data_IF_117277960587
#
_entry.id   IF_117277960587
#
_cell.length_a   1.000
_cell.length_b   1.000
_cell.length_c   1.000
_cell.angle_alpha   90.00
_cell.angle_beta   90.00
_cell.angle_gamma   90.00
#
_symmetry.space_group_name_H-M   'P 1'
#
loop_
_entity.id
_entity.type
_entity.pdbx_description
1 polymer ?
#
# COMPACT_ATOMS: atom_id res chain seq x y z
N UNK A 1 -48.35 -33.74 19.87
CA UNK A 1 -48.37 -33.16 19.10
C UNK A 1 -47.48 -31.82 20.33
N UNK A 2 -45.89 -31.89 19.58
CA UNK A 2 -45.52 -30.86 20.27
C UNK A 2 -44.95 -29.72 19.42
N UNK A 3 -45.30 -28.71 19.94
CA UNK A 3 -44.87 -27.41 18.83
C UNK A 3 -43.60 -27.28 19.14
N UNK A 4 -42.81 -27.06 17.94
CA UNK A 4 -41.77 -26.88 17.47
C UNK A 4 -41.65 -24.62 16.85
N UNK A 5 -41.14 -24.17 18.30
CA UNK A 5 -41.16 -22.69 18.06
C UNK A 5 -39.53 -22.53 17.60
N UNK A 6 -38.78 -22.22 16.51
CA UNK A 6 -37.35 -22.23 16.04
C UNK A 6 -37.42 -20.37 15.99
N UNK A 7 -36.80 -20.24 16.96
CA UNK A 7 -36.20 -18.51 17.25
C UNK A 7 -35.27 -18.21 16.03
N UNK A 8 -35.59 -18.12 15.51
CA UNK A 8 -33.95 -17.35 14.26
C UNK A 8 -33.90 -16.51 15.11
N UNK A 9 -32.56 -16.11 15.45
CA UNK A 9 -32.02 -14.84 16.24
C UNK A 9 -31.17 -14.84 15.07
N UNK A 10 -31.37 -13.66 14.22
CA UNK A 10 -30.68 -12.88 12.66
C UNK A 10 -29.65 -11.93 13.76
N UNK A 11 -28.36 -11.92 14.53
CA UNK A 11 -27.54 -11.53 14.91
C UNK A 11 -27.06 -10.48 14.21
N UNK A 12 -27.08 -9.60 14.56
CA UNK A 12 -26.73 -7.87 13.38
C UNK A 12 -25.32 -7.75 13.18
N UNK A 13 -25.17 -7.88 11.81
CA UNK A 13 -23.40 -7.47 11.13
C UNK A 13 -23.38 -5.79 11.59
N UNK A 14 -22.53 -5.73 12.77
CA UNK A 14 -21.73 -4.67 12.72
C UNK A 14 -21.12 -4.12 11.72
N UNK A 15 -21.83 -3.17 11.10
CA UNK A 15 -20.80 -2.33 10.15
C UNK A 15 -19.51 -1.86 10.74
N UNK A 16 -18.40 -3.01 11.00
CA UNK A 16 -17.15 -1.66 11.37
C UNK A 16 -16.85 -0.60 10.41
N UNK A 17 -16.29 -0.06 11.24
CA UNK A 17 -15.43 0.52 10.26
C UNK A 17 -14.15 0.51 10.06
N UNK A 18 -14.21 -0.03 8.63
CA UNK A 18 -12.66 -0.85 8.52
C UNK A 18 -11.35 -0.03 8.44
N UNK A 19 -10.84 0.24 9.53
CA UNK A 19 -9.57 0.19 10.11
C UNK A 19 -8.94 -1.15 10.02
N UNK A 20 -7.78 -0.32 9.32
CA UNK A 20 -6.85 -1.63 9.23
C UNK A 20 -6.61 -2.83 10.34
N UNK A 21 -6.93 -3.96 9.86
CA UNK A 21 -6.99 -4.99 11.45
C UNK A 21 -5.51 -4.82 12.13
N UNK A 22 -5.78 -4.59 13.19
CA UNK A 22 -4.74 -4.07 14.37
C UNK A 22 -3.45 -5.24 14.64
N UNK A 23 -3.69 -6.76 13.78
CA UNK A 23 -2.81 -7.34 13.57
C UNK A 23 -1.78 -7.41 12.82
N UNK A 24 -1.98 -6.65 11.82
CA UNK A 24 -1.22 -5.91 10.55
C UNK A 24 -0.67 -4.73 10.76
N UNK A 25 0.65 -5.24 11.03
CA UNK A 25 1.69 -3.99 11.65
C UNK A 25 3.45 -3.63 10.65
N UNK A 26 2.85 -2.26 10.47
CA UNK A 26 4.18 -1.70 9.18
C UNK A 26 5.37 -1.93 10.41
N UNK A 27 6.34 -2.76 10.48
CA UNK A 27 7.44 -3.46 11.14
C UNK A 27 8.89 -2.13 10.78
N UNK A 28 8.47 -1.72 9.14
CA UNK A 28 9.79 -1.28 8.71
C UNK A 28 9.22 -0.53 7.55
N UNK A 29 9.73 0.89 7.42
CA UNK A 29 9.45 1.69 6.43
C UNK A 29 10.43 2.26 5.95
N UNK A 30 11.32 2.75 3.99
CA UNK A 30 11.65 3.01 3.76
C UNK A 30 11.23 3.63 2.48
N UNK A 31 11.36 5.13 2.35
CA UNK A 31 10.97 5.68 1.33
C UNK A 31 12.42 5.92 0.13
N UNK A 32 12.37 5.12 -0.73
CA UNK A 32 13.49 5.40 -1.89
C UNK A 32 12.95 6.40 -3.00
N UNK A 33 13.93 7.09 -3.21
CA UNK A 33 13.90 7.71 -4.76
C UNK A 33 14.76 7.38 -5.78
N UNK A 34 14.52 7.27 -6.77
CA UNK A 34 15.56 7.32 -8.33
C UNK A 34 14.81 8.78 -8.94
N UNK A 35 15.91 9.32 -9.24
CA UNK A 35 16.08 10.33 -10.20
C UNK A 35 15.66 9.23 -12.08
N UNK A 36 15.14 9.53 -12.35
CA UNK A 36 14.95 9.02 -13.23
C UNK A 36 15.40 10.06 -14.58
N UNK A 37 16.62 10.22 -14.70
CA UNK A 37 17.68 11.02 -15.41
C UNK A 37 17.30 9.87 -17.28
N UNK A 38 16.04 10.58 -17.38
CA UNK A 38 16.27 10.18 -19.01
C UNK A 38 16.99 11.29 -19.48
N UNK A 39 17.78 10.33 -19.98
CA UNK A 39 19.04 10.80 -20.82
C UNK A 39 18.94 11.68 -22.09
N UNK A 40 18.60 12.97 -21.90
CA UNK A 40 18.12 14.06 -22.97
C UNK A 40 19.39 13.41 -23.88
N UNK A 41 19.28 12.64 -25.35
CA UNK A 41 20.07 12.47 -26.09
C UNK A 41 20.46 13.89 -26.70
N UNK A 42 22.09 13.94 -27.14
CA UNK A 42 22.68 14.95 -27.41
C UNK A 42 22.31 15.41 -28.50
N UNK A 43 21.76 16.87 -28.43
CA UNK A 43 21.14 18.02 -29.42
C UNK A 43 22.53 18.61 -29.38
N UNK A 44 23.20 18.51 -29.85
CA UNK A 44 24.43 18.98 -30.88
C UNK A 44 24.11 20.89 -31.36
N UNK A 45 22.61 20.15 -32.00
CA UNK A 45 22.08 21.51 -32.77
C UNK A 45 21.06 22.22 -31.74
N UNK A 46 21.36 24.25 -31.46
CA UNK A 46 20.71 24.84 -30.28
C UNK A 46 18.82 24.39 -30.26
N UNK A 47 18.76 23.89 -28.64
CA UNK A 47 17.30 24.07 -28.78
C UNK A 47 17.12 24.77 -27.20
N UNK A 48 17.00 25.70 -27.20
CA UNK A 48 16.60 26.74 -26.02
C UNK A 48 15.79 25.44 -25.20
N UNK A 49 16.03 25.31 -23.72
CA UNK A 49 15.85 25.53 -22.90
C UNK A 49 14.40 24.68 -22.07
N UNK A 50 14.19 23.89 -22.84
CA UNK A 50 13.10 22.79 -22.33
C UNK A 50 13.68 21.53 -21.63
N UNK A 51 14.12 22.31 -20.58
CA UNK A 51 14.67 20.93 -19.22
C UNK A 51 13.65 19.80 -19.19
N UNK A 52 13.31 18.93 -20.10
CA UNK A 52 12.88 17.57 -19.63
C UNK A 52 12.93 17.43 -17.31
N UNK A 53 12.01 17.77 -17.13
CA UNK A 53 11.60 18.01 -15.76
C UNK A 53 11.95 16.00 -15.54
N UNK A 54 12.84 15.99 -14.99
CA UNK A 54 13.50 15.22 -14.00
C UNK A 54 12.26 14.24 -13.17
N UNK A 55 11.39 13.56 -13.72
CA UNK A 55 10.13 12.73 -12.91
C UNK A 55 11.26 11.63 -12.07
N UNK A 56 11.32 12.55 -10.41
CA UNK A 56 11.73 11.46 -9.73
C UNK A 56 10.66 10.33 -9.08
N UNK A 57 11.20 8.96 -9.66
CA UNK A 57 10.43 8.11 -9.15
C UNK A 57 10.41 7.62 -7.77
N UNK A 58 9.26 7.58 -6.89
CA UNK A 58 9.36 7.56 -5.34
C UNK A 58 8.44 5.74 -4.94
N UNK A 59 9.27 5.44 -4.03
CA UNK A 59 8.67 4.26 -3.98
C UNK A 59 9.11 4.03 -2.43
N UNK A 60 8.09 3.31 -1.67
CA UNK A 60 8.28 2.52 -0.03
C UNK A 60 8.65 1.41 -0.05
N UNK A 61 9.66 0.47 0.28
CA UNK A 61 9.88 -0.42 0.78
C UNK A 61 9.43 -0.82 2.44
N UNK A 62 9.30 -1.84 2.55
CA UNK A 62 9.46 -2.23 4.34
C UNK A 62 9.05 -3.65 4.34
N UNK A 63 8.96 -3.59 5.72
CA UNK A 63 7.84 -4.78 5.88
C UNK A 63 7.00 -5.05 6.75
N UNK A 64 5.80 -5.69 6.58
CA UNK A 64 4.67 -5.74 7.13
C UNK A 64 4.43 -7.26 8.30
N UNK A 65 4.12 -7.54 9.41
CA UNK A 65 4.18 -8.70 10.12
C UNK A 65 2.77 -8.24 10.26
N UNK A 66 1.87 -9.94 10.35
CA UNK A 66 1.14 -10.48 11.18
C UNK A 66 1.58 -10.79 12.30
N UNK A 67 0.77 -10.41 13.57
CA UNK A 67 0.93 -10.73 14.95
C UNK A 67 -0.73 -11.58 15.10
N UNK A 68 -1.21 -11.62 14.38
CA UNK A 68 -2.74 -12.63 14.33
C UNK A 68 -2.93 -13.69 14.01
N UNK A 69 -3.88 -14.55 14.46
CA UNK A 69 -3.50 -16.02 14.48
C UNK A 69 -3.70 -16.22 12.65
N UNK A 70 -4.52 -15.80 12.13
CA UNK A 70 -5.15 -16.29 10.67
C UNK A 70 -4.24 -15.40 9.87
N UNK A 71 -4.34 -15.91 8.56
CA UNK A 71 -3.81 -15.63 7.69
C UNK A 71 -4.58 -14.37 6.41
N UNK A 72 -3.97 -13.26 6.21
CA UNK A 72 -4.26 -12.10 5.42
C UNK A 72 -4.12 -12.45 4.07
N UNK A 73 -5.46 -12.53 3.10
CA UNK A 73 -4.94 -11.80 1.71
C UNK A 73 -5.73 -10.46 1.23
N UNK A 74 -5.25 -10.86 -0.04
CA UNK A 74 -5.70 -9.47 -0.93
C UNK A 74 -5.10 -8.07 0.01
N UNK A 75 -4.15 -7.80 0.92
CA UNK A 75 -3.38 -6.85 1.84
C UNK A 75 -3.05 -5.70 0.91
N UNK A 76 -3.69 -4.52 0.87
CA UNK A 76 -3.35 -3.07 0.97
C UNK A 76 -2.83 -2.52 1.46
N UNK A 77 -1.37 -2.55 1.34
CA UNK A 77 -0.37 -0.87 1.87
C UNK A 77 -0.72 0.71 1.41
N UNK A 78 -1.27 1.12 1.88
CA UNK A 78 -1.11 2.58 1.76
C UNK A 78 -0.68 4.02 2.20
N UNK A 79 0.56 4.14 1.28
CA UNK A 79 1.45 5.56 2.10
C UNK A 79 1.13 6.74 1.30
N UNK A 80 0.55 7.68 2.20
CA UNK A 80 0.79 9.01 1.81
C UNK A 80 1.94 10.17 2.14
N UNK A 81 2.09 10.48 1.10
CA UNK A 81 3.91 11.06 0.73
C UNK A 81 3.12 12.67 0.65
N UNK A 82 3.63 13.31 1.10
CA UNK A 82 3.61 15.31 1.41
C UNK A 82 4.57 15.53 0.76
N UNK A 83 5.22 15.73 -0.25
CA UNK A 83 6.23 16.66 -1.51
C UNK A 83 5.82 17.80 -2.01
N UNK A 84 6.82 18.64 -1.84
CA UNK A 84 6.43 20.10 -2.30
C UNK A 84 5.06 20.41 -2.73
N UNK A 85 4.43 20.30 -1.97
CA UNK A 85 2.86 20.46 -1.73
C UNK A 85 2.11 20.11 -2.96
N UNK A 86 2.56 18.82 -3.32
CA UNK A 86 1.60 17.53 -3.83
C UNK A 86 1.60 16.64 -2.98
N UNK A 87 0.50 15.84 -2.80
CA UNK A 87 0.16 14.74 -1.81
C UNK A 87 -0.09 13.48 -3.12
N UNK A 88 0.80 12.54 -2.86
CA UNK A 88 0.84 11.28 -3.51
C UNK A 88 0.55 10.55 -2.19
N UNK A 89 0.13 9.48 -2.56
CA UNK A 89 -0.16 7.76 -2.62
C UNK A 89 0.26 6.64 -3.51
N UNK A 90 1.01 6.07 -2.70
CA UNK A 90 2.04 5.02 -2.74
C UNK A 90 1.36 3.93 -2.34
N UNK A 91 0.93 2.89 -3.50
CA UNK A 91 0.32 1.50 -2.96
C UNK A 91 0.99 0.51 -3.06
N UNK A 92 1.15 -0.62 -1.88
CA UNK A 92 1.35 -2.33 -2.57
C UNK A 92 0.14 -2.73 -2.40
N UNK A 93 0.49 -4.00 -2.92
CA UNK A 93 -0.88 -4.67 -2.96
C UNK A 93 0.04 -6.16 -2.48
N UNK A 94 -0.10 -6.75 -1.44
CA UNK A 94 0.35 -8.45 -1.07
C UNK A 94 -0.75 -9.39 -0.91
N UNK A 95 -0.56 -10.75 -1.90
CA UNK A 95 -1.35 -11.53 -2.17
C UNK A 95 -1.53 -12.15 -0.89
N UNK A 96 -0.80 -12.23 -0.13
CA UNK A 96 -0.74 -12.85 1.32
C UNK A 96 0.09 -12.73 2.43
N UNK A 97 -0.56 -12.61 3.42
CA UNK A 97 0.85 -12.25 4.91
C UNK A 97 0.11 -13.40 5.89
N UNK A 98 1.14 -14.34 5.78
CA UNK A 98 0.53 -15.37 6.58
C UNK A 98 0.58 -15.53 8.62
N UNK A 99 -0.38 -15.97 9.02
CA UNK A 99 -0.11 -15.86 10.43
C UNK A 99 1.12 -16.28 10.88
N UNK A 100 1.53 -14.68 12.18
CA UNK A 100 2.76 -15.04 12.23
C UNK A 100 4.42 -14.70 11.51
N UNK A 101 4.11 -14.62 10.71
CA UNK A 101 5.08 -13.89 9.92
C UNK A 101 5.35 -12.41 9.18
N UNK A 102 6.17 -12.18 8.80
CA UNK A 102 6.85 -11.04 8.34
C UNK A 102 6.67 -10.60 6.65
N UNK A 103 6.20 -10.17 6.18
CA UNK A 103 6.62 -10.11 4.55
C UNK A 103 6.80 -8.67 4.49
N UNK A 104 7.93 -8.88 3.03
CA UNK A 104 8.31 -7.41 2.71
C UNK A 104 7.06 -7.07 1.52
N UNK A 105 7.06 -6.06 1.48
CA UNK A 105 6.40 -4.94 0.92
C UNK A 105 7.44 -4.22 -0.04
N UNK A 106 6.86 -3.40 -1.49
CA UNK A 106 6.85 -2.24 -2.72
C UNK A 106 6.35 -1.87 -2.87
N UNK A 107 5.85 -0.97 -2.65
CA UNK A 107 4.87 0.65 -3.79
C UNK A 107 5.03 0.26 -4.75
N UNK A 108 4.51 0.46 -5.69
CA UNK A 108 4.60 1.56 -6.94
C UNK A 108 3.53 2.58 -7.06
N UNK A 109 4.17 3.22 -7.99
CA UNK A 109 3.56 4.70 -8.36
C UNK A 109 1.74 4.00 -9.02
N UNK A 110 0.63 4.55 -8.92
CA UNK A 110 -0.13 4.47 -9.67
C UNK A 110 -0.29 6.14 -10.84
#
# INVERSE_FOLDING_TARGET
MKRMVMIMALAGMLAGCAGAPEDLVVVDKALKAQANTATSGLSEFGASGGGQAASTLYWVEGRVQNKGPQDYTGVVIRFRVKESGSNKVLTAELEKVPAGKTVAFRTTTL
#
